data_IF_895131504997
#
_entry.id   IF_895131504997
#
_cell.length_a   1.000
_cell.length_b   1.000
_cell.length_c   1.000
_cell.angle_alpha   90.00
_cell.angle_beta   90.00
_cell.angle_gamma   90.00
#
_symmetry.space_group_name_H-M   'P 1'
#
loop_
_entity.id
_entity.type
_entity.pdbx_description
1 polymer ?
#
# COMPACT_ATOMS: atom_id res chain seq x y z
N UNK A 1 13.95 -13.37 12.81
CA UNK A 1 13.41 -12.56 13.37
C UNK A 1 12.90 -11.51 12.10
N UNK A 2 11.87 -11.06 12.48
CA UNK A 2 10.94 -9.82 11.67
C UNK A 2 12.53 -8.71 12.11
N UNK A 3 12.65 -7.97 11.24
CA UNK A 3 13.53 -6.52 11.00
C UNK A 3 11.95 -5.64 11.77
N UNK A 4 11.95 -5.10 12.07
CA UNK A 4 11.04 -4.28 12.56
C UNK A 4 10.43 -3.07 11.72
N UNK A 5 9.77 -2.38 10.92
CA UNK A 5 9.30 -1.73 9.94
C UNK A 5 9.76 -0.39 10.84
N UNK A 6 11.00 0.44 10.15
CA UNK A 6 11.64 1.34 10.32
C UNK A 6 10.64 2.54 10.43
N UNK A 7 10.15 2.39 9.50
CA UNK A 7 9.44 3.93 9.31
C UNK A 7 7.74 3.57 10.21
N UNK A 8 7.33 2.91 10.56
CA UNK A 8 6.39 2.07 11.37
C UNK A 8 7.01 2.71 12.92
N UNK A 9 8.16 2.33 13.30
CA UNK A 9 8.91 2.88 14.47
C UNK A 9 9.24 4.19 14.76
N UNK A 10 9.50 5.22 13.70
CA UNK A 10 9.08 6.34 13.67
C UNK A 10 7.76 7.11 13.79
N UNK A 11 6.74 6.49 12.96
CA UNK A 11 5.34 6.81 12.86
C UNK A 11 4.94 6.38 14.28
N UNK A 12 5.09 5.56 15.08
CA UNK A 12 4.65 5.14 16.47
C UNK A 12 5.07 6.27 17.62
N UNK A 13 6.41 6.64 17.51
CA UNK A 13 7.27 7.57 18.62
C UNK A 13 6.19 8.29 18.65
N UNK A 14 5.84 9.21 17.77
CA UNK A 14 4.90 10.20 17.79
C UNK A 14 3.43 10.20 17.57
N UNK A 15 3.01 8.97 17.51
CA UNK A 15 1.32 8.64 17.31
C UNK A 15 0.52 9.52 17.93
N UNK A 16 1.00 9.48 19.12
CA UNK A 16 -0.56 10.85 19.66
C UNK A 16 -0.07 12.42 19.96
N UNK A 17 0.69 12.64 19.04
CA UNK A 17 1.21 14.32 18.60
C UNK A 17 0.17 14.51 17.52
N UNK A 18 0.53 13.20 16.82
CA UNK A 18 -0.67 12.84 15.39
C UNK A 18 -1.67 12.48 15.03
N UNK A 19 -2.32 12.10 16.46
CA UNK A 19 -3.83 11.53 16.53
C UNK A 19 -4.77 12.81 17.08
N UNK A 20 -4.03 14.50 17.48
CA UNK A 20 -4.33 15.45 17.86
C UNK A 20 -4.85 16.30 16.67
N UNK A 21 -3.84 16.20 15.15
CA UNK A 21 -4.15 16.80 14.14
C UNK A 21 -3.86 15.69 12.86
N UNK A 22 -5.43 15.61 12.06
CA UNK A 22 -5.93 14.85 11.11
C UNK A 22 -5.09 15.35 9.86
N UNK A 23 -4.91 16.72 9.94
CA UNK A 23 -4.34 16.81 8.75
C UNK A 23 -2.83 16.50 8.61
N UNK A 24 -2.31 16.48 9.79
CA UNK A 24 -1.03 16.46 9.88
C UNK A 24 -0.91 14.92 9.74
N UNK A 25 -1.96 13.74 9.77
CA UNK A 25 -2.02 12.36 9.70
C UNK A 25 -2.29 12.41 8.17
N UNK A 26 -3.10 12.80 7.18
CA UNK A 26 -3.47 13.36 5.98
C UNK A 26 -2.08 13.01 5.59
N UNK A 27 -1.37 15.03 5.51
CA UNK A 27 0.02 14.90 5.32
C UNK A 27 0.69 13.97 4.84
N UNK A 28 0.97 13.16 5.75
CA UNK A 28 1.98 11.96 6.08
C UNK A 28 1.24 10.52 4.98
N UNK A 29 -0.11 10.53 5.13
CA UNK A 29 -0.77 9.64 4.05
C UNK A 29 -0.54 9.75 2.69
N UNK A 30 -0.48 11.55 2.35
CA UNK A 30 0.06 11.90 1.14
C UNK A 30 1.33 11.73 0.51
N UNK A 31 2.40 11.91 1.30
CA UNK A 31 3.75 11.45 1.41
C UNK A 31 3.91 10.10 1.16
N UNK A 32 3.48 9.39 1.59
CA UNK A 32 3.88 7.29 1.76
C UNK A 32 3.12 7.18 0.24
N UNK A 33 2.09 8.08 -0.44
CA UNK A 33 1.59 7.76 -1.44
C UNK A 33 2.64 8.48 -2.57
N UNK A 34 3.13 9.17 -2.28
CA UNK A 34 3.99 9.74 -3.30
C UNK A 34 5.00 9.02 -3.42
N UNK A 35 5.87 8.46 -2.09
CA UNK A 35 6.77 7.30 -1.87
C UNK A 35 6.64 6.07 -3.09
N UNK A 36 5.33 5.83 -2.33
CA UNK A 36 4.97 4.82 -3.30
C UNK A 36 5.26 4.70 -4.90
N UNK A 37 4.70 5.81 -5.34
CA UNK A 37 4.69 6.32 -6.46
C UNK A 37 6.30 6.58 -7.23
N UNK A 38 7.12 6.99 -6.52
CA UNK A 38 8.42 6.77 -6.94
C UNK A 38 8.40 5.59 -6.82
N UNK A 39 8.24 4.80 -6.27
CA UNK A 39 8.99 3.28 -5.88
C UNK A 39 8.47 2.58 -7.11
N UNK A 40 7.40 2.53 -7.52
CA UNK A 40 6.85 1.63 -8.88
C UNK A 40 7.85 2.15 -10.19
N UNK A 41 7.86 3.33 -10.01
CA UNK A 41 8.85 3.55 -11.41
C UNK A 41 10.30 3.10 -10.88
N UNK A 42 10.38 3.32 -9.71
CA UNK A 42 12.40 2.84 -10.09
C UNK A 42 12.39 1.15 -10.19
N UNK A 43 10.73 0.56 -9.62
CA UNK A 43 11.08 -0.77 -9.91
C UNK A 43 10.92 -1.06 -11.66
N UNK A 44 9.84 -0.33 -11.84
CA UNK A 44 9.35 -0.41 -13.56
C UNK A 44 10.77 -0.63 -14.28
N UNK A 45 11.96 0.53 -14.21
CA UNK A 45 12.84 0.92 -14.53
C UNK A 45 13.86 -0.49 -14.05
N UNK A 46 13.99 -0.80 -13.11
CA UNK A 46 15.38 -1.78 -12.79
C UNK A 46 14.56 -3.17 -13.29
N UNK A 47 13.19 -3.60 -13.41
CA UNK A 47 12.97 -4.21 -14.00
C UNK A 47 13.13 -4.30 -15.77
N UNK A 48 12.87 -3.34 -16.34
CA UNK A 48 13.30 -3.03 -17.71
C UNK A 48 14.81 -3.74 -18.17
N UNK A 49 15.70 -2.85 -16.87
CA UNK A 49 17.31 -3.18 -16.66
C UNK A 49 17.40 -4.95 -16.93
N UNK A 50 16.89 -5.19 -15.82
CA UNK A 50 17.27 -6.38 -15.55
C UNK A 50 16.64 -7.63 -17.09
N UNK A 51 15.50 -7.29 -17.56
CA UNK A 51 14.96 -7.91 -18.99
C UNK A 51 16.11 -7.60 -19.94
N UNK A 52 16.76 -6.49 -19.86
CA UNK A 52 17.74 -6.29 -20.85
C UNK A 52 19.17 -6.75 -20.79
N UNK A 53 18.90 -7.07 -19.65
CA UNK A 53 20.38 -7.65 -19.25
C UNK A 53 20.43 -9.25 -19.03
N UNK A 54 19.19 -9.78 -19.18
CA UNK A 54 18.86 -11.24 -19.28
C UNK A 54 19.05 -11.37 -20.69
N UNK A 55 18.64 -10.47 -21.83
CA UNK A 55 18.36 -11.11 -23.16
C UNK A 55 20.23 -10.89 -23.33
N UNK A 56 21.20 -9.81 -22.98
CA UNK A 56 22.13 -9.70 -23.33
C UNK A 56 22.39 -11.00 -22.79
N UNK A 57 23.03 -11.58 -21.31
CA UNK A 57 23.47 -12.56 -21.40
C UNK A 57 23.00 -14.37 -21.93
N UNK A 58 21.98 -14.45 -22.34
CA UNK A 58 21.47 -15.49 -23.49
C UNK A 58 21.81 -15.31 -24.89
N UNK A 59 21.55 -13.98 -25.18
CA UNK A 59 22.88 -13.51 -26.42
C UNK A 59 24.73 -14.40 -26.34
N UNK A 60 25.17 -13.67 -25.00
CA UNK A 60 26.14 -14.16 -25.00
C UNK A 60 26.62 -15.55 -25.22
N UNK A 61 25.76 -16.28 -23.76
CA UNK A 61 25.91 -17.68 -23.66
C UNK A 61 25.27 -18.59 -24.94
N UNK A 62 24.48 -18.05 -25.61
CA UNK A 62 24.27 -18.75 -27.03
C UNK A 62 25.84 -18.83 -28.12
N UNK A 63 26.01 -17.53 -27.93
CA UNK A 63 27.23 -16.91 -29.19
C UNK A 63 28.30 -17.83 -28.83
N UNK A 64 28.79 -17.87 -27.10
CA UNK A 64 29.57 -18.94 -27.26
C UNK A 64 29.51 -20.44 -27.04
N UNK A 65 28.29 -20.78 -26.70
CA UNK A 65 27.77 -22.21 -27.15
C UNK A 65 27.88 -22.88 -28.72
N UNK A 66 27.42 -21.58 -29.22
CA UNK A 66 27.66 -21.90 -30.79
C UNK A 66 29.30 -21.83 -31.38
N UNK A 67 30.57 -20.79 -30.76
CA UNK A 67 31.36 -21.02 -31.40
C UNK A 67 32.09 -22.13 -30.93
N UNK A 68 31.74 -22.70 -29.63
CA UNK A 68 32.34 -24.08 -29.18
C UNK A 68 31.63 -25.29 -29.89
N UNK A 69 30.54 -25.14 -30.49
CA UNK A 69 30.04 -26.38 -31.40
C UNK A 69 31.03 -26.36 -32.48
N UNK A 70 30.68 -25.39 -33.03
CA UNK A 70 32.19 -25.46 -34.14
C UNK A 70 33.30 -26.06 -33.99
N UNK A 71 33.80 -25.56 -32.59
CA UNK A 71 35.36 -26.48 -32.39
C UNK A 71 35.20 -27.69 -31.89
N UNK A 72 34.06 -27.99 -32.24
CA UNK A 72 33.73 -30.13 -32.31
C UNK A 72 33.78 -30.32 -30.39
N UNK A 73 33.77 -29.96 -29.46
CA UNK A 73 33.99 -29.68 -28.22
C UNK A 73 32.70 -30.45 -28.11
N UNK A 74 33.13 -31.80 -26.99
CA UNK A 74 31.76 -32.90 -26.40
C UNK A 74 30.69 -32.31 -25.74
N UNK A 75 29.31 -32.04 -25.74
CA UNK A 75 28.10 -31.90 -25.11
C UNK A 75 28.00 -31.57 -23.83
N UNK A 76 28.17 -32.78 -23.46
CA UNK A 76 28.19 -32.64 -21.76
C UNK A 76 29.26 -31.74 -20.95
N UNK A 77 30.36 -31.44 -21.38
CA UNK A 77 31.41 -30.50 -20.92
C UNK A 77 30.84 -29.16 -21.09
N UNK A 78 30.09 -28.87 -22.00
CA UNK A 78 29.75 -27.52 -22.86
C UNK A 78 29.18 -26.75 -22.05
N UNK A 79 28.39 -26.96 -20.57
CA UNK A 79 27.55 -26.20 -19.75
C UNK A 79 28.38 -25.76 -18.70
N UNK A 80 29.45 -26.58 -17.92
CA UNK A 80 30.12 -26.15 -17.42
C UNK A 80 31.52 -25.24 -17.54
N UNK A 81 31.98 -25.74 -18.71
CA UNK A 81 32.76 -25.06 -19.44
C UNK A 81 31.94 -23.22 -19.92
N UNK A 82 30.92 -23.66 -20.72
CA UNK A 82 30.50 -22.02 -20.75
C UNK A 82 30.33 -21.24 -19.39
N UNK A 83 29.91 -21.67 -18.23
CA UNK A 83 30.29 -20.89 -17.03
C UNK A 83 31.45 -20.58 -16.83
N UNK A 84 32.84 -20.81 -17.03
CA UNK A 84 33.96 -20.54 -16.88
C UNK A 84 34.55 -19.78 -18.35
N UNK A 85 33.47 -19.59 -19.24
CA UNK A 85 33.97 -18.41 -19.79
C UNK A 85 33.86 -17.00 -19.12
N UNK A 86 34.79 -16.04 -18.96
CA UNK A 86 34.98 -14.81 -18.48
C UNK A 86 33.82 -14.07 -18.73
N UNK A 87 33.37 -13.99 -20.24
CA UNK A 87 32.61 -12.83 -20.41
C UNK A 87 31.07 -13.28 -19.98
N UNK A 88 30.75 -14.81 -20.30
CA UNK A 88 29.67 -15.30 -19.75
C UNK A 88 29.41 -15.19 -18.18
N UNK A 89 30.07 -15.61 -17.39
CA UNK A 89 30.07 -15.03 -16.08
C UNK A 89 30.18 -13.55 -15.47
N UNK A 90 31.12 -12.84 -16.53
CA UNK A 90 30.66 -10.91 -15.75
C UNK A 90 29.62 -10.63 -16.47
N UNK A 91 28.48 -11.48 -17.33
CA UNK A 91 27.11 -10.75 -17.61
C UNK A 91 26.58 -11.15 -16.44
N UNK A 92 26.50 -13.13 -16.47
CA UNK A 92 25.63 -13.34 -15.02
C UNK A 92 25.43 -12.41 -13.99
N UNK A 93 27.29 -12.12 -13.46
CA UNK A 93 27.52 -11.19 -12.22
C UNK A 93 26.72 -10.14 -11.87
N UNK A 94 26.66 -9.12 -13.20
CA UNK A 94 25.47 -8.01 -13.81
C UNK A 94 24.02 -8.24 -13.26
N UNK A 95 23.78 -9.40 -13.73
CA UNK A 95 21.85 -9.87 -13.96
C UNK A 95 21.68 -10.20 -12.40
N UNK A 96 22.84 -10.67 -11.80
CA UNK A 96 22.07 -11.11 -10.80
C UNK A 96 22.60 -9.62 -9.53
N UNK A 97 22.98 -8.92 -9.80
CA UNK A 97 23.29 -7.44 -8.94
C UNK A 97 21.97 -6.26 -9.40
N UNK A 98 21.54 -6.47 -10.93
CA UNK A 98 20.54 -6.06 -11.24
C UNK A 98 19.42 -6.88 -10.78
N UNK A 99 18.90 -7.89 -10.58
CA UNK A 99 18.07 -8.94 -9.86
C UNK A 99 18.01 -8.73 -8.25
N UNK A 100 19.15 -8.51 -7.45
CA UNK A 100 19.31 -8.17 -6.20
C UNK A 100 18.77 -6.70 -5.77
N UNK A 101 18.67 -6.23 -7.10
CA UNK A 101 18.33 -4.41 -6.65
C UNK A 101 16.70 -4.17 -6.93
N UNK A 102 16.62 -4.96 -7.71
CA UNK A 102 15.09 -5.07 -8.12
C UNK A 102 14.17 -5.83 -6.54
N UNK A 103 14.77 -7.08 -6.14
CA UNK A 103 14.81 -7.04 -4.82
C UNK A 103 14.19 -6.53 -3.61
N UNK A 104 15.45 -5.46 -3.39
CA UNK A 104 15.39 -4.77 -2.46
C UNK A 104 14.35 -3.78 -2.71
N UNK A 105 14.16 -3.37 -3.84
CA UNK A 105 12.76 -1.72 -4.26
C UNK A 105 11.86 -2.70 -3.96
N UNK A 106 11.32 -4.14 -4.29
CA UNK A 106 10.13 -4.95 -4.04
C UNK A 106 10.24 -4.71 -2.07
N UNK A 107 11.53 -5.18 -1.78
CA UNK A 107 11.16 -4.98 0.17
C UNK A 107 10.75 -3.93 0.43
N UNK A 108 11.74 -2.37 0.01
CA UNK A 108 10.92 -1.39 0.32
C UNK A 108 9.25 -0.93 -0.02
N UNK A 109 9.06 -1.75 -1.15
CA UNK A 109 6.99 -1.55 -1.08
C UNK A 109 6.70 -1.86 -0.32
N UNK A 110 7.25 -2.80 0.26
CA UNK A 110 6.09 -3.88 1.27
C UNK A 110 6.24 -3.02 2.38
N UNK A 111 7.54 -2.11 2.77
CA UNK A 111 7.23 -1.81 4.02
C UNK A 111 6.80 -0.07 3.75
N UNK A 112 6.53 0.31 2.37
CA UNK A 112 5.97 1.38 2.20
C UNK A 112 4.26 1.30 2.50
N UNK A 113 4.11 0.09 1.98
CA UNK A 113 1.96 -0.66 1.83
C UNK A 113 2.10 -0.71 3.32
N UNK A 114 2.88 -1.06 4.24
CA UNK A 114 2.27 -1.44 5.91
C UNK A 114 2.43 -0.21 6.75
N UNK A 115 3.02 1.06 6.58
CA UNK A 115 3.54 2.39 6.65
C UNK A 115 2.13 3.05 6.28
N UNK A 116 1.25 2.99 4.75
CA UNK A 116 0.24 3.51 4.50
C UNK A 116 -1.03 3.01 4.89
N UNK A 117 -0.98 1.31 5.32
CA UNK A 117 -2.00 1.21 6.27
C UNK A 117 -2.19 1.35 7.78
N UNK A 118 -1.00 1.58 8.50
CA UNK A 118 -1.18 2.44 9.41
C UNK A 118 -1.64 3.38 9.72
N UNK A 119 -1.46 4.51 8.51
CA UNK A 119 -1.47 5.66 8.21
C UNK A 119 -3.26 5.93 8.52
N UNK A 120 -3.58 5.21 7.22
CA UNK A 120 -5.01 4.73 7.40
C UNK A 120 -6.12 5.12 8.17
N UNK A 121 -5.33 3.85 8.79
CA UNK A 121 -5.96 3.20 10.47
C UNK A 121 -5.66 4.36 11.41
N UNK A 122 -4.31 5.21 11.46
CA UNK A 122 -4.15 6.54 12.37
C UNK A 122 -5.58 7.52 12.37
N UNK A 123 -5.69 7.73 11.19
CA UNK A 123 -6.34 8.86 10.32
C UNK A 123 -7.88 8.30 10.58
N UNK A 124 -8.23 7.44 10.24
CA UNK A 124 -9.37 7.05 11.17
C UNK A 124 -9.69 7.19 12.74
N UNK A 125 -8.79 6.58 13.28
CA UNK A 125 -8.44 7.22 14.98
C UNK A 125 -8.60 8.98 14.77
N UNK A 126 -7.86 9.51 14.23
CA UNK A 126 -7.37 10.85 14.89
C UNK A 126 -8.90 11.36 14.15
N UNK A 127 -9.18 11.05 13.26
CA UNK A 127 -10.69 12.03 12.90
C UNK A 127 -12.03 11.39 13.92
N UNK A 128 -11.71 9.93 14.23
CA UNK A 128 -12.88 9.86 15.72
C UNK A 128 -12.54 10.58 16.96
N UNK A 129 -11.25 10.82 16.78
CA UNK A 129 -11.14 11.80 18.45
C UNK A 129 -10.89 13.03 18.12
N UNK A 130 -11.00 13.53 16.89
CA UNK A 130 -11.11 15.06 16.30
C UNK A 130 -12.61 15.12 17.10
N UNK A 131 -13.76 14.45 16.62
CA UNK A 131 -15.17 14.14 16.18
C UNK A 131 -15.82 13.24 18.03
N UNK A 132 -14.64 12.97 18.74
CA UNK A 132 -15.43 12.50 19.99
C UNK A 132 -16.40 13.34 20.59
N UNK A 133 -16.29 14.91 20.87
CA UNK A 133 -17.04 15.82 21.29
C UNK A 133 -18.58 16.11 20.57
N UNK A 134 -18.29 15.75 19.26
CA UNK A 134 -19.73 15.76 18.16
C UNK A 134 -20.39 14.70 18.84
N UNK A 135 -19.91 13.23 19.00
CA UNK A 135 -20.89 11.87 19.58
C UNK A 135 -22.25 12.28 20.22
N UNK A 136 -22.24 13.53 21.41
CA UNK A 136 -23.43 13.78 22.15
C UNK A 136 -24.32 14.42 21.73
N UNK A 137 -23.76 15.72 20.82
CA UNK A 137 -24.53 16.32 19.28
C UNK A 137 -25.03 15.73 18.19
N UNK A 138 -24.30 14.53 18.10
CA UNK A 138 -24.92 13.46 16.70
C UNK A 138 -26.43 12.69 17.08
N UNK A 139 -25.75 12.46 19.03
CA UNK A 139 -26.86 11.58 19.37
C UNK A 139 -28.42 12.41 19.57
N UNK A 140 -28.06 13.67 20.22
CA UNK A 140 -29.08 14.63 20.00
C UNK A 140 -29.52 15.43 19.33
N UNK A 141 -29.03 15.06 17.82
CA UNK A 141 -29.69 15.63 16.54
C UNK A 141 -30.23 14.04 15.75
N UNK A 142 -30.02 13.06 16.25
CA UNK A 142 -30.58 11.87 15.77
C UNK A 142 -31.89 11.39 16.55
N UNK A 143 -31.85 12.04 17.84
CA UNK A 143 -32.78 12.39 18.69
C UNK A 143 -33.88 13.01 18.71
N UNK A 144 -33.52 14.30 18.14
CA UNK A 144 -34.65 15.61 17.56
C UNK A 144 -35.08 15.13 16.29
N UNK A 145 -34.44 14.44 15.52
CA UNK A 145 -35.04 13.76 14.18
C UNK A 145 -36.01 12.87 14.52
N UNK A 146 -35.44 11.56 15.21
CA UNK A 146 -36.38 10.52 15.87
C UNK A 146 -37.89 11.48 16.32
N UNK A 147 -38.06 12.44 17.39
CA UNK A 147 -39.14 12.80 17.55
C UNK A 147 -39.63 14.13 16.74
N UNK A 148 -39.17 14.42 15.77
CA UNK A 148 -39.67 15.12 14.65
C UNK A 148 -40.60 14.19 13.85
N UNK A 149 -39.98 13.29 13.37
CA UNK A 149 -40.48 12.16 12.23
C UNK A 149 -41.37 11.04 13.65
N UNK A 150 -41.46 11.38 14.88
CA UNK A 150 -42.82 10.37 15.83
C UNK A 150 -43.73 11.35 15.57
N UNK A 151 -43.64 12.61 15.49
CA UNK A 151 -44.61 13.93 15.61
C UNK A 151 -45.38 14.19 14.67
N UNK A 152 -44.50 13.80 13.28
CA UNK A 152 -45.08 14.48 11.77
C UNK A 152 -45.88 13.01 11.22
N UNK A 153 -45.41 11.82 11.76
CA UNK A 153 -46.27 10.55 11.87
C UNK A 153 -47.58 10.45 12.56
N UNK A 154 -47.46 11.37 13.77
CA UNK A 154 -48.62 11.12 14.70
C UNK A 154 -48.58 9.75 15.58
N UNK A 155 -47.51 9.29 15.55
CA UNK A 155 -47.01 8.11 16.37
C UNK A 155 -47.26 6.68 15.96
N UNK A 156 -47.20 6.70 14.63
CA UNK A 156 -48.05 5.54 13.31
C UNK A 156 -46.50 4.89 13.33
N UNK A 157 -45.52 5.45 13.39
CA UNK A 157 -43.85 4.94 13.15
C UNK A 157 -43.06 4.78 14.54
N UNK A 158 -42.85 3.65 14.76
CA UNK A 158 -42.21 3.25 15.89
C UNK A 158 -40.94 2.41 15.18
N UNK A 159 -40.17 2.97 15.04
CA UNK A 159 -38.58 2.23 14.24
C UNK A 159 -38.13 0.93 15.15
N UNK A 160 -38.36 -0.36 15.27
CA UNK A 160 -37.61 -0.88 15.59
C UNK A 160 -36.21 -1.09 16.60
N UNK A 161 -35.66 -1.69 16.84
CA UNK A 161 -34.54 -1.42 17.98
C UNK A 161 -33.29 -1.82 16.45
N UNK A 162 -33.36 -2.49 15.57
CA UNK A 162 -32.85 -2.83 14.94
C UNK A 162 -32.74 -2.35 13.32
N UNK A 163 -33.79 -0.76 13.28
CA UNK A 163 -33.28 0.10 12.76
C UNK A 163 -32.78 1.30 13.23
N UNK A 164 -32.80 1.36 14.55
CA UNK A 164 -31.83 2.68 15.23
C UNK A 164 -30.30 1.97 15.22
N UNK A 165 -29.92 0.32 15.25
CA UNK A 165 -29.08 -0.01 15.27
C UNK A 165 -28.06 0.56 13.56
N UNK A 166 -28.90 0.31 12.73
CA UNK A 166 -28.64 0.37 11.16
C UNK A 166 -28.07 2.41 11.16
N UNK A 167 -29.11 3.06 11.50
CA UNK A 167 -28.86 4.48 11.11
C UNK A 167 -28.15 4.69 12.28
N UNK A 168 -27.56 4.34 13.77
CA UNK A 168 -26.44 4.59 14.39
C UNK A 168 -25.16 4.16 13.76
N UNK A 169 -25.10 2.52 12.98
CA UNK A 169 -23.84 2.25 12.38
C UNK A 169 -23.59 3.06 10.96
N UNK A 170 -24.41 3.26 9.97
CA UNK A 170 -24.52 4.32 9.24
C UNK A 170 -24.43 5.67 9.43
N UNK A 171 -24.65 6.32 10.47
CA UNK A 171 -24.58 8.05 10.74
C UNK A 171 -22.70 7.74 11.15
N UNK A 172 -22.46 6.90 11.86
CA UNK A 172 -21.17 6.50 12.73
C UNK A 172 -20.16 6.17 11.27
N UNK A 173 -20.52 5.88 10.40
CA UNK A 173 -19.65 5.01 9.26
C UNK A 173 -19.62 6.37 8.40
N UNK A 174 -20.43 6.90 7.90
CA UNK A 174 -20.76 8.20 7.24
C UNK A 174 -19.65 9.64 8.19
N UNK A 175 -20.00 9.50 9.40
CA UNK A 175 -19.09 10.32 9.74
C UNK A 175 -17.97 10.27 10.27
N UNK A 176 -17.54 8.84 10.49
CA UNK A 176 -15.87 8.51 10.41
C UNK A 176 -15.15 8.64 8.99
N UNK A 177 -16.10 8.48 7.72
CA UNK A 177 -15.69 7.90 6.17
C UNK A 177 -15.58 9.90 5.92
N UNK A 178 -16.02 10.66 6.93
CA UNK A 178 -16.09 12.05 6.45
C UNK A 178 -16.91 12.17 4.99
N UNK A 179 -17.99 11.38 4.52
CA UNK A 179 -18.93 11.35 3.61
C UNK A 179 -20.38 12.50 4.03
N UNK A 180 -20.07 13.78 3.37
CA UNK A 180 -21.12 14.59 3.61
C UNK A 180 -22.75 13.94 3.21
N UNK A 181 -23.08 13.68 4.61
CA UNK A 181 -24.54 13.32 4.21
C UNK A 181 -25.81 14.88 4.24
N UNK A 182 -25.69 15.26 3.29
CA UNK A 182 -26.07 16.04 2.57
C UNK A 182 -26.32 16.14 1.14
N UNK A 183 -27.97 15.40 0.63
CA UNK A 183 -28.17 16.24 -0.62
C UNK A 183 -28.43 15.68 -1.74
N UNK A 184 -29.57 14.96 -1.67
CA UNK A 184 -30.11 14.43 -2.92
C UNK A 184 -31.40 13.57 -2.60
N UNK A 185 -32.43 14.33 -1.59
CA UNK A 185 -33.69 14.01 -2.23
C UNK A 185 -34.47 14.48 -3.29
N UNK A 186 -35.61 14.30 -4.22
CA UNK A 186 -35.51 15.70 -5.41
C UNK A 186 -37.04 15.91 -4.21
#
# INVERSE_FOLDING_TARGET
MAHANPILEALRDDLAGRLGDVDAVQRNVDLIRAEIGENAGLHAEAAAQLAQDRRRLMEVAFNAAVARLALQEPPEGLVLLLLDDPEVAAHAAAYVEAAGRVEVIKQNELLLDEALVFLLVSRVLAFAFSRVHLLPGILVTAAAAYALAYVVSWGAVVPGPTSILRIAVLVVLCFLWGIPVVGTLP
#
